data_IF_145339908172
#
_entry.id   IF_145339908172
#
_cell.length_a   1.000
_cell.length_b   1.000
_cell.length_c   1.000
_cell.angle_alpha   90.00
_cell.angle_beta   90.00
_cell.angle_gamma   90.00
#
_symmetry.space_group_name_H-M   'P 1'
#
loop_
_entity.id
_entity.type
_entity.pdbx_description
1 polymer ?
#
# COMPACT_ATOMS: atom_id res chain seq x y z
N UNK A 1 -6.47 -5.92 42.19
CA UNK A 1 -5.70 -7.39 41.66
C UNK A 1 -5.87 -6.90 39.89
N UNK A 2 -6.11 -6.10 39.49
CA UNK A 2 -5.95 -5.22 38.11
C UNK A 2 -4.11 -4.69 38.57
N UNK A 3 -3.65 -4.01 39.11
CA UNK A 3 -2.90 -3.15 38.53
C UNK A 3 -1.37 -4.10 38.54
N UNK A 4 -0.80 -3.61 37.51
CA UNK A 4 0.22 -4.20 36.91
C UNK A 4 1.59 -3.65 36.98
N UNK A 5 1.75 -2.29 36.52
CA UNK A 5 2.40 -1.35 36.88
C UNK A 5 2.21 -0.31 38.16
N UNK A 6 3.13 -0.54 38.74
CA UNK A 6 3.01 0.38 40.42
C UNK A 6 3.04 1.52 39.87
N UNK A 7 3.87 2.37 39.19
CA UNK A 7 4.16 3.34 38.80
C UNK A 7 3.24 4.42 37.88
N UNK A 8 2.10 3.60 37.36
CA UNK A 8 1.14 4.03 36.59
C UNK A 8 -0.50 3.78 37.64
N UNK A 9 -1.65 4.58 37.27
CA UNK A 9 -2.38 4.48 38.20
C UNK A 9 -3.38 3.04 37.87
N UNK A 10 -4.91 2.53 38.31
CA UNK A 10 -5.21 1.42 37.54
C UNK A 10 -6.00 1.70 36.75
N UNK A 11 -6.16 3.01 36.60
CA UNK A 11 -7.70 3.55 35.55
C UNK A 11 -6.68 3.67 34.39
N UNK A 12 -5.66 4.31 34.66
CA UNK A 12 -4.99 4.71 33.10
C UNK A 12 -4.81 3.54 32.12
N UNK A 13 -4.43 2.11 32.85
CA UNK A 13 -3.98 1.14 33.15
C UNK A 13 -5.22 0.19 32.03
N UNK A 14 -6.06 0.32 32.56
CA UNK A 14 -7.69 0.00 32.10
C UNK A 14 -7.97 0.82 31.03
N UNK A 15 -7.77 2.17 30.99
CA UNK A 15 -8.52 2.97 29.60
C UNK A 15 -7.28 2.30 28.34
N UNK A 16 -5.64 2.58 28.79
CA UNK A 16 -5.05 2.09 27.93
C UNK A 16 -5.43 0.71 27.20
N UNK A 17 -5.88 -0.65 27.88
CA UNK A 17 -6.32 -1.43 27.59
C UNK A 17 -7.92 -1.67 26.65
N UNK A 18 -8.65 -0.60 27.13
CA UNK A 18 -10.36 -0.58 26.42
C UNK A 18 -9.71 -0.31 24.93
N UNK A 19 -9.03 0.99 25.00
CA UNK A 19 -8.38 1.43 23.95
C UNK A 19 -7.92 0.52 22.99
N UNK A 20 -7.27 -0.01 23.13
CA UNK A 20 -6.41 -1.53 22.27
C UNK A 20 -7.53 -2.41 21.99
N UNK A 21 -8.24 -2.91 23.05
CA UNK A 21 -9.47 -3.71 22.29
C UNK A 21 -10.43 -3.07 21.40
N UNK A 22 -10.54 -1.89 21.59
CA UNK A 22 -11.74 -1.43 20.94
C UNK A 22 -10.75 -1.28 19.17
N UNK A 23 -9.57 -0.90 18.87
CA UNK A 23 -8.73 -0.59 17.64
C UNK A 23 -8.86 -2.31 17.28
N UNK A 24 -8.23 -3.59 18.23
CA UNK A 24 -7.91 -4.82 17.74
C UNK A 24 -9.01 -5.74 17.71
N UNK A 25 -10.36 -5.51 18.39
CA UNK A 25 -11.16 -6.74 18.69
C UNK A 25 -12.64 -5.56 18.27
N UNK A 26 -12.88 -4.77 18.39
CA UNK A 26 -14.24 -3.87 18.12
C UNK A 26 -14.78 -4.22 17.01
N UNK A 27 -16.03 -4.13 16.71
CA UNK A 27 -17.34 -4.11 15.58
C UNK A 27 -16.41 -3.33 14.59
N UNK A 28 -16.52 -1.93 15.17
CA UNK A 28 -15.10 -0.33 14.54
C UNK A 28 -14.39 -1.02 13.97
N UNK A 29 -13.27 -1.04 14.58
CA UNK A 29 -11.84 -1.88 14.55
C UNK A 29 -12.09 -3.07 13.39
N UNK A 30 -12.83 -3.91 13.39
CA UNK A 30 -13.13 -4.45 12.22
C UNK A 30 -13.53 -4.22 10.84
N UNK A 31 -14.37 -3.51 10.75
CA UNK A 31 -14.58 -2.25 9.80
C UNK A 31 -13.74 -1.63 9.50
N UNK A 32 -13.11 -0.88 9.82
CA UNK A 32 -12.31 0.19 9.64
C UNK A 32 -10.78 -1.03 9.15
N UNK A 33 -10.55 -1.91 9.87
CA UNK A 33 -9.31 -2.91 9.12
C UNK A 33 -10.07 -3.40 7.86
N UNK A 34 -11.05 -4.03 7.60
CA UNK A 34 -11.57 -4.50 6.33
C UNK A 34 -11.77 -3.41 5.34
N UNK A 35 -11.82 -2.45 5.53
CA UNK A 35 -12.38 -0.67 4.60
C UNK A 35 -10.81 -0.71 4.41
N UNK A 36 -9.84 -0.62 5.47
CA UNK A 36 -8.58 -0.76 5.05
C UNK A 36 -7.92 -0.90 3.80
N UNK A 37 -8.38 -2.49 4.10
CA UNK A 37 -7.78 -3.49 3.18
C UNK A 37 -8.28 -3.50 1.62
N UNK A 38 -9.93 -3.45 1.97
CA UNK A 38 -10.68 -3.77 0.59
C UNK A 38 -11.18 -2.20 -0.11
N UNK A 39 -11.41 -1.48 0.58
CA UNK A 39 -11.98 -0.17 0.44
C UNK A 39 -11.71 0.30 -1.32
N UNK A 40 -10.36 0.34 -1.91
CA UNK A 40 -10.12 0.53 -3.38
C UNK A 40 -10.35 -0.98 -4.30
N UNK A 41 -10.59 -2.35 -3.80
CA UNK A 41 -10.59 -3.47 -4.17
C UNK A 41 -9.97 -4.44 -3.17
N UNK A 42 -9.32 -5.65 -3.32
CA UNK A 42 -8.22 -6.21 -2.54
C UNK A 42 -7.26 -5.94 -3.19
N UNK A 43 -5.80 -5.92 -2.47
CA UNK A 43 -4.86 -5.13 -2.86
C UNK A 43 -3.94 -6.37 -4.35
N UNK A 44 -4.49 -7.28 -4.37
CA UNK A 44 -4.10 -7.85 -6.03
C UNK A 44 -4.03 -6.24 -6.80
N UNK A 45 -5.47 -5.77 -6.63
CA UNK A 45 -5.85 -4.63 -7.97
C UNK A 45 -5.09 -3.73 -7.94
N UNK A 46 -3.95 -3.43 -7.40
CA UNK A 46 -3.56 -2.21 -7.28
C UNK A 46 -2.18 -2.33 -7.87
N UNK A 47 -1.92 -4.22 -8.00
CA UNK A 47 -0.53 -4.93 -8.69
C UNK A 47 -1.54 -4.53 -10.45
N UNK A 48 -2.51 -5.04 -10.44
CA UNK A 48 -2.99 -5.02 -11.54
C UNK A 48 -2.95 -3.35 -12.40
N UNK A 49 -3.41 -2.75 -11.73
CA UNK A 49 -3.58 -1.52 -12.06
C UNK A 49 -2.31 -1.02 -12.26
N UNK A 50 -1.26 -1.11 -11.42
CA UNK A 50 -0.16 -0.08 -11.51
C UNK A 50 0.42 -1.06 -12.92
N UNK A 51 0.23 -2.52 -12.90
CA UNK A 51 0.92 -3.13 -14.46
C UNK A 51 0.41 -3.33 -15.61
N UNK A 52 -0.98 -2.50 -15.39
CA UNK A 52 -1.96 -2.97 -16.88
C UNK A 52 -1.88 -1.08 -17.37
N UNK A 53 -1.29 -0.26 -16.77
CA UNK A 53 -0.93 0.97 -16.78
C UNK A 53 0.65 1.50 -17.58
N UNK A 54 1.45 0.62 -16.61
CA UNK A 54 2.59 0.64 -17.08
C UNK A 54 3.04 0.57 -18.63
N UNK A 55 3.47 1.65 -19.18
CA UNK A 55 3.77 1.05 -20.27
C UNK A 55 5.06 0.22 -20.33
N UNK A 56 4.90 -0.74 -20.24
CA UNK A 56 6.04 -2.29 -20.39
C UNK A 56 6.52 -1.95 -22.13
N UNK A 57 5.97 -1.84 -22.90
CA UNK A 57 6.68 -1.40 -24.37
C UNK A 57 7.88 -0.73 -24.58
N UNK A 58 7.44 0.38 -23.93
CA UNK A 58 8.82 1.99 -24.06
C UNK A 58 9.68 1.52 -23.08
N UNK A 59 9.84 0.45 -22.23
CA UNK A 59 10.54 -0.09 -21.20
C UNK A 59 11.36 -1.43 -22.14
N UNK A 60 10.47 -1.96 -22.68
CA UNK A 60 11.46 -3.08 -23.71
C UNK A 60 12.19 -2.54 -24.67
N UNK A 61 12.00 -0.90 -25.31
CA UNK A 61 12.15 -0.65 -26.76
C UNK A 61 13.96 0.32 -26.01
N UNK A 62 13.89 0.89 -24.34
CA UNK A 62 14.85 1.31 -23.65
C UNK A 62 16.04 0.24 -23.54
N UNK A 63 15.63 -0.52 -23.28
CA UNK A 63 16.38 -1.75 -22.82
C UNK A 63 17.27 -2.75 -23.83
N UNK A 64 16.73 -2.79 -24.97
CA UNK A 64 17.17 -3.27 -26.96
C UNK A 64 17.69 -2.12 -27.18
N UNK A 65 17.54 -0.86 -26.72
CA UNK A 65 18.65 0.12 -27.13
C UNK A 65 19.50 -0.09 -26.26
N UNK A 66 19.90 0.22 -25.24
CA UNK A 66 20.73 0.14 -24.50
C UNK A 66 21.94 -1.20 -24.54
N UNK A 67 21.05 -2.69 -24.96
CA UNK A 67 22.00 -3.69 -25.40
C UNK A 67 22.27 -3.72 -26.77
N UNK A 68 22.40 -3.18 -27.86
CA UNK A 68 22.61 -2.94 -28.97
C UNK A 68 21.58 -4.00 -29.87
N UNK A 69 20.45 -3.78 -29.37
CA UNK A 69 19.95 -5.08 -29.54
C UNK A 69 18.79 -4.46 -30.88
N UNK A 70 17.86 -4.74 -31.87
CA UNK A 70 17.11 -4.41 -32.90
C UNK A 70 15.78 -4.14 -32.27
N UNK A 71 14.72 -3.49 -32.69
CA UNK A 71 14.31 -2.76 -32.58
C UNK A 71 13.91 -2.01 -31.00
N UNK A 72 15.26 -1.40 -30.30
CA UNK A 72 15.14 -0.56 -29.55
C UNK A 72 15.19 0.97 -30.03
N UNK A 73 14.78 2.08 -28.83
CA UNK A 73 14.56 2.99 -29.06
C UNK A 73 14.75 4.03 -28.06
N UNK A 74 15.94 4.85 -28.51
CA UNK A 74 16.75 5.73 -26.97
C UNK A 74 15.32 6.81 -26.30
N UNK A 75 14.50 7.27 -27.15
CA UNK A 75 13.59 8.48 -26.76
C UNK A 75 12.24 7.41 -26.46
N UNK A 76 12.23 6.23 -26.46
CA UNK A 76 10.97 5.51 -25.84
C UNK A 76 10.47 5.91 -24.54
N UNK A 77 11.30 6.96 -23.39
CA UNK A 77 10.71 7.36 -22.68
C UNK A 77 10.52 8.62 -22.30
N UNK A 78 11.01 9.46 -23.54
CA UNK A 78 10.81 10.84 -23.86
C UNK A 78 9.29 11.58 -23.55
N UNK A 79 9.04 12.70 -23.36
CA UNK A 79 7.80 13.24 -23.17
C UNK A 79 7.00 13.34 -24.01
N UNK A 80 6.32 13.10 -24.68
CA UNK A 80 5.57 13.27 -25.85
C UNK A 80 4.61 14.96 -26.12
N UNK A 81 5.35 15.56 -26.56
CA UNK A 81 5.00 16.70 -26.64
C UNK A 81 3.05 16.62 -27.15
N UNK A 82 2.46 17.22 -26.51
CA UNK A 82 1.11 17.49 -26.54
C UNK A 82 0.59 18.25 -27.90
N UNK A 83 0.02 17.78 -29.31
CA UNK A 83 -0.34 18.71 -30.06
C UNK A 83 -1.87 19.56 -29.93
#
# INVERSE_FOLDING_TARGET
YTKRNPKMSAEDQAQFWRYLGDHLCSATGGIMNVGNYHGGGSPIMEQIAITTQYDIESRKKLVKFIAGMSGGDREALAPKVKK
#
